data_IF_088983567881
#
_entry.id   IF_088983567881
#
_cell.length_a   1.000
_cell.length_b   1.000
_cell.length_c   1.000
_cell.angle_alpha   90.00
_cell.angle_beta   90.00
_cell.angle_gamma   90.00
#
_symmetry.space_group_name_H-M   'P 1'
#
loop_
_entity.id
_entity.type
_entity.pdbx_description
1 polymer ?
#
# COMPACT_ATOMS: atom_id res chain seq x y z
N UNK A 1 -35.81 59.25 18.11
CA UNK A 1 -36.36 57.88 18.19
C UNK A 1 -35.40 56.94 17.90
N UNK A 2 -35.15 56.51 18.74
CA UNK A 2 -34.66 54.85 19.05
C UNK A 2 -34.15 53.98 17.63
N UNK A 3 -32.78 53.78 17.93
CA UNK A 3 -32.17 52.70 18.59
C UNK A 3 -32.46 51.21 17.73
N UNK A 4 -31.63 50.57 17.43
CA UNK A 4 -31.27 48.92 18.44
C UNK A 4 -30.59 48.37 17.20
N UNK A 5 -29.50 47.68 17.47
CA UNK A 5 -28.70 46.38 16.75
C UNK A 5 -29.20 45.00 17.30
N UNK A 6 -29.06 44.69 16.27
CA UNK A 6 -28.72 43.04 16.69
C UNK A 6 -28.56 42.12 15.41
N UNK A 7 -27.35 41.35 15.35
CA UNK A 7 -27.13 40.37 15.81
C UNK A 7 -27.61 38.74 15.03
N UNK A 8 -26.14 38.47 14.51
CA UNK A 8 -26.03 36.66 14.33
C UNK A 8 -27.43 36.31 13.53
N UNK A 9 -26.68 35.74 12.06
CA UNK A 9 -27.26 34.61 12.01
C UNK A 9 -26.04 33.41 11.73
N UNK A 10 -25.43 32.77 12.55
CA UNK A 10 -24.72 31.58 12.25
C UNK A 10 -25.68 30.82 11.68
N UNK A 11 -25.54 29.93 10.87
CA UNK A 11 -26.26 29.02 10.44
C UNK A 11 -25.91 28.22 9.06
N UNK A 12 -25.06 27.64 9.27
CA UNK A 12 -25.05 26.50 8.38
C UNK A 12 -24.22 26.39 6.75
N UNK A 13 -23.18 26.46 6.84
CA UNK A 13 -22.42 26.01 5.73
C UNK A 13 -22.11 24.44 6.19
N UNK A 14 -23.16 23.81 5.28
CA UNK A 14 -23.17 22.02 5.67
C UNK A 14 -22.33 21.80 4.05
N UNK A 15 -21.17 21.75 4.20
CA UNK A 15 -20.13 21.23 3.85
C UNK A 15 -20.42 19.69 3.35
N UNK A 16 -21.30 19.78 2.74
CA UNK A 16 -22.04 18.34 2.13
C UNK A 16 -20.40 17.77 1.87
N UNK A 17 -20.29 16.80 3.35
CA UNK A 17 -19.52 15.45 3.00
C UNK A 17 -19.88 14.88 1.94
N UNK A 18 -18.57 15.04 0.64
CA UNK A 18 -18.58 14.61 -0.74
C UNK A 18 -18.40 13.07 -0.28
N UNK A 19 -19.95 12.34 0.25
CA UNK A 19 -19.68 10.93 -0.09
C UNK A 19 -19.28 10.78 -1.19
N UNK A 20 -17.86 10.41 -1.72
CA UNK A 20 -17.70 9.12 -2.74
C UNK A 20 -18.34 8.45 -2.79
N UNK A 21 -18.89 7.69 -3.80
CA UNK A 21 -20.01 7.00 -3.73
C UNK A 21 -18.60 5.93 -4.50
N UNK A 22 -17.97 5.09 -3.80
CA UNK A 22 -17.02 4.01 -3.91
C UNK A 22 -18.03 3.09 -4.81
N UNK A 23 -17.97 3.29 -6.31
CA UNK A 23 -18.65 2.72 -6.87
C UNK A 23 -17.58 0.94 -6.46
N UNK A 24 -18.47 -0.24 -6.95
CA UNK A 24 -17.93 -1.40 -7.10
C UNK A 24 -16.51 -1.24 -8.04
N UNK A 25 -15.39 -1.34 -6.96
CA UNK A 25 -14.23 -1.21 -7.66
C UNK A 25 -12.93 -2.48 -7.46
N UNK A 26 -12.68 -3.25 -9.11
CA UNK A 26 -11.72 -4.46 -8.42
C UNK A 26 -10.54 -4.20 -9.32
N UNK A 27 -9.37 -4.35 -8.59
CA UNK A 27 -7.99 -3.82 -9.16
C UNK A 27 -7.08 -4.94 -8.82
N UNK A 28 -6.62 -5.14 -9.70
CA UNK A 28 -5.90 -5.93 -9.78
C UNK A 28 -4.07 -6.15 -9.98
N UNK A 29 -3.42 -6.39 -9.14
CA UNK A 29 -1.83 -6.06 -9.16
C UNK A 29 -1.40 -7.08 -9.67
N UNK A 30 0.02 -7.39 -9.97
CA UNK A 30 0.79 -8.44 -10.65
C UNK A 30 2.42 -8.18 -10.69
N UNK A 31 2.86 -8.63 -9.80
CA UNK A 31 4.96 -8.53 -10.07
C UNK A 31 5.56 -10.09 -9.78
N UNK A 32 5.39 -10.36 -11.82
CA UNK A 32 5.69 -11.57 -12.13
C UNK A 32 7.20 -12.28 -11.73
N UNK A 33 8.08 -11.21 -11.28
CA UNK A 33 9.70 -11.43 -10.89
C UNK A 33 9.42 -11.90 -9.43
N UNK A 34 8.78 -11.35 -8.72
CA UNK A 34 8.67 -11.65 -7.24
C UNK A 34 7.22 -12.61 -6.88
N UNK A 35 6.80 -13.03 -8.15
CA UNK A 35 5.87 -13.93 -7.86
C UNK A 35 4.25 -13.78 -7.06
N UNK A 36 4.35 -12.87 -7.42
CA UNK A 36 3.02 -11.96 -6.57
C UNK A 36 1.80 -11.53 -7.01
N UNK A 37 0.52 -11.71 -6.62
CA UNK A 37 -0.18 -11.21 -6.93
C UNK A 37 -1.51 -10.64 -6.03
N UNK A 38 -1.73 -9.35 -6.29
CA UNK A 38 -2.74 -9.01 -5.01
C UNK A 38 -3.89 -8.68 -5.76
N UNK A 39 -5.02 -8.60 -5.17
CA UNK A 39 -6.47 -8.48 -5.64
C UNK A 39 -7.54 -8.17 -4.70
N UNK A 40 -7.85 -6.95 -4.99
CA UNK A 40 -8.93 -6.09 -3.89
C UNK A 40 -10.21 -5.68 -4.80
N UNK A 41 -11.17 -5.84 -3.78
CA UNK A 41 -12.50 -5.56 -4.04
C UNK A 41 -13.02 -5.02 -3.25
N UNK A 42 -13.43 -3.64 -3.73
CA UNK A 42 -13.95 -2.01 -3.35
C UNK A 42 -15.07 -2.68 -3.33
N UNK A 43 -16.18 -2.55 -1.89
CA UNK A 43 -17.78 -2.09 -2.71
C UNK A 43 -18.52 -1.81 -1.42
N UNK A 44 -19.39 -0.48 -2.07
CA UNK A 44 -19.82 0.39 -0.68
C UNK A 44 -20.68 -0.27 -0.07
N UNK A 45 -21.29 -1.79 -0.52
CA UNK A 45 -22.24 -2.24 0.72
C UNK A 45 -21.28 -3.53 1.33
N UNK A 46 -19.83 -3.99 1.35
CA UNK A 46 -19.19 -4.96 2.00
C UNK A 46 -18.07 -4.37 2.48
N UNK A 47 -17.58 -4.99 3.44
CA UNK A 47 -16.22 -4.82 3.28
C UNK A 47 -15.38 -5.36 2.42
N UNK A 48 -13.78 -4.03 1.88
CA UNK A 48 -12.76 -4.83 1.38
C UNK A 48 -12.76 -6.32 1.49
N UNK A 49 -12.34 -6.71 0.17
CA UNK A 49 -12.00 -8.14 0.27
C UNK A 49 -10.72 -8.11 -0.53
N UNK A 50 -9.50 -8.51 0.56
CA UNK A 50 -8.33 -8.55 -0.60
C UNK A 50 -7.86 -9.95 -0.24
N UNK A 51 -7.55 -10.92 -1.82
CA UNK A 51 -6.86 -12.16 -2.34
C UNK A 51 -5.60 -11.92 -2.53
N UNK A 52 -4.60 -12.52 -2.05
CA UNK A 52 -3.18 -12.24 -2.02
C UNK A 52 -2.40 -13.94 -2.53
N UNK A 53 -1.60 -13.95 -3.68
CA UNK A 53 -1.00 -14.94 -3.92
C UNK A 53 0.46 -14.53 -3.96
N UNK A 54 1.46 -14.73 -2.92
CA UNK A 54 2.71 -14.63 -2.69
C UNK A 54 3.82 -16.15 -2.77
N UNK A 55 4.73 -15.73 -3.08
CA UNK A 55 6.06 -16.99 -3.72
C UNK A 55 5.91 -16.81 -2.13
N UNK A 56 6.08 -17.96 -1.57
CA UNK A 56 6.69 -18.82 -0.34
C UNK A 56 8.31 -18.64 -0.14
N UNK A 57 9.17 -17.73 -0.94
CA UNK A 57 10.64 -17.60 -1.31
C UNK A 57 11.02 -16.13 -0.99
N UNK A 58 9.69 -15.31 -0.75
CA UNK A 58 9.49 -13.87 -0.81
C UNK A 58 9.95 -13.42 0.13
N UNK A 59 9.47 -13.57 1.80
CA UNK A 59 9.67 -12.88 2.94
C UNK A 59 10.80 -14.27 3.62
N UNK A 60 11.60 -15.44 3.18
CA UNK A 60 11.99 -16.22 3.92
C UNK A 60 13.30 -15.04 4.37
N UNK A 61 13.78 -15.85 5.37
CA UNK A 61 14.69 -14.82 6.26
C UNK A 61 15.70 -14.93 5.77
N UNK A 62 16.32 -16.49 5.21
CA UNK A 62 17.60 -16.25 4.09
C UNK A 62 17.84 -15.46 2.90
N UNK A 63 18.19 -14.64 2.86
CA UNK A 63 18.43 -13.29 1.95
C UNK A 63 19.32 -13.54 0.93
N UNK A 64 19.16 -14.07 -0.13
CA UNK A 64 19.81 -14.88 -1.35
C UNK A 64 20.63 -13.53 -1.85
N UNK A 65 21.76 -13.18 -2.19
CA UNK A 65 22.07 -12.09 -3.53
C UNK A 65 21.94 -12.68 -4.70
N UNK A 66 21.81 -13.70 -5.25
CA UNK A 66 21.52 -14.39 -6.55
C UNK A 66 20.00 -14.35 -6.96
N UNK A 67 19.02 -14.08 -6.31
CA UNK A 67 17.41 -13.41 -6.72
C UNK A 67 17.33 -12.43 -7.08
N UNK A 68 18.33 -11.18 -6.85
CA UNK A 68 18.53 -9.96 -7.02
C UNK A 68 19.24 -9.23 -8.00
N UNK A 69 18.80 -8.95 -9.35
CA UNK A 69 20.23 -9.02 -10.31
C UNK A 69 21.02 -7.60 -10.03
N UNK A 70 20.09 -6.75 -9.07
CA UNK A 70 20.68 -5.08 -9.19
C UNK A 70 21.99 -5.66 -8.00
N UNK A 71 22.22 -6.62 -7.37
CA UNK A 71 23.40 -6.79 -6.28
C UNK A 71 24.63 -7.54 -7.60
N UNK A 72 24.00 -7.97 -8.24
CA UNK A 72 24.77 -9.01 -9.00
C UNK A 72 25.62 -7.89 -10.49
N UNK A 73 24.90 -6.65 -10.65
CA UNK A 73 25.56 -5.71 -11.43
C UNK A 73 27.06 -5.21 -11.25
N UNK A 74 27.88 -5.64 -12.60
CA UNK A 74 29.14 -5.30 -12.65
C UNK A 74 29.52 -3.88 -12.23
N UNK A 75 30.36 -3.63 -11.36
CA UNK A 75 31.39 -2.47 -11.58
C UNK A 75 31.00 -1.93 -9.85
N UNK A 76 29.68 -2.48 -9.39
CA UNK A 76 30.02 -2.04 -7.79
C UNK A 76 30.54 -2.54 -6.47
N UNK A 77 31.00 -1.42 -5.76
CA UNK A 77 31.63 -1.41 -4.53
C UNK A 77 30.53 -2.55 -3.49
N UNK A 78 31.72 -3.02 -2.89
CA UNK A 78 30.86 -3.69 -1.58
C UNK A 78 30.29 -2.58 -0.65
N UNK A 79 30.37 -1.41 -0.70
CA UNK A 79 29.69 -0.41 0.29
C UNK A 79 28.34 -0.55 -0.65
N UNK A 80 28.76 -0.26 -1.88
CA UNK A 80 27.13 0.07 -2.57
C UNK A 80 26.38 -1.33 -2.62
N UNK A 81 27.14 -2.22 -2.66
CA UNK A 81 26.16 -3.74 -2.47
C UNK A 81 25.39 -3.66 -1.42
N UNK A 82 26.18 -3.47 0.03
CA UNK A 82 25.65 -3.43 1.01
C UNK A 82 24.57 -2.92 1.33
N UNK A 83 24.52 -1.47 0.67
CA UNK A 83 23.77 -0.67 0.71
C UNK A 83 22.33 -0.76 0.05
N UNK A 84 22.63 -1.34 -1.05
CA UNK A 84 21.33 -2.09 -1.93
C UNK A 84 20.58 -3.43 -1.08
N UNK A 85 21.37 -4.17 -1.04
CA UNK A 85 21.06 -5.12 0.22
C UNK A 85 20.11 -5.05 0.98
N UNK A 86 20.35 -3.88 1.71
CA UNK A 86 19.91 -3.30 3.25
C UNK A 86 18.71 -2.64 2.65
N UNK A 87 18.15 -1.98 1.37
CA UNK A 87 17.20 -1.07 0.99
C UNK A 87 16.55 -2.40 0.32
N UNK A 88 16.77 -3.73 -0.05
CA UNK A 88 15.65 -5.05 -0.50
C UNK A 88 15.16 -5.46 0.83
N UNK A 89 16.44 -5.25 1.92
CA UNK A 89 15.50 -6.04 3.13
C UNK A 89 14.23 -5.32 3.49
N UNK A 90 14.74 -3.71 4.26
CA UNK A 90 13.83 -3.19 4.22
C UNK A 90 12.50 -2.91 3.65
N UNK A 91 12.74 -2.84 2.26
CA UNK A 91 11.32 -3.03 0.97
C UNK A 91 10.77 -4.26 1.66
N UNK A 92 11.06 -5.42 1.65
CA UNK A 92 10.50 -6.68 2.27
C UNK A 92 10.40 -6.46 3.41
N UNK A 93 10.76 -6.36 4.20
CA UNK A 93 10.01 -6.13 5.62
C UNK A 93 9.36 -5.10 5.61
N UNK A 94 8.96 -3.76 5.25
CA UNK A 94 7.38 -2.74 4.85
C UNK A 94 6.78 -3.56 3.98
N UNK A 95 6.98 -4.08 3.13
CA UNK A 95 6.00 -5.11 2.23
C UNK A 95 5.06 -5.71 3.10
N UNK A 96 5.82 -6.96 3.76
CA UNK A 96 5.64 -7.95 4.27
C UNK A 96 4.47 -7.09 6.00
N UNK A 97 4.81 -6.41 6.54
CA UNK A 97 3.84 -5.44 7.35
C UNK A 97 2.61 -5.13 7.00
N UNK A 98 3.02 -4.47 5.74
CA UNK A 98 1.84 -3.56 5.32
C UNK A 98 0.77 -4.30 4.77
N UNK A 99 1.68 -5.55 4.19
CA UNK A 99 0.18 -6.59 3.78
C UNK A 99 -0.46 -7.06 4.78
N UNK A 100 0.45 -7.14 5.87
CA UNK A 100 -0.26 -8.00 7.18
C UNK A 100 -1.59 -7.29 7.58
N UNK A 101 -1.12 -5.56 7.80
CA UNK A 101 -2.13 -4.73 8.57
C UNK A 101 -3.32 -4.42 6.96
N UNK A 102 -3.15 -4.68 5.82
CA UNK A 102 -4.14 -4.16 4.96
C UNK A 102 -4.86 -5.66 5.31
N UNK A 103 -4.23 -6.94 5.36
CA UNK A 103 -5.29 -7.83 5.73
C UNK A 103 -6.10 -7.80 6.78
N UNK A 104 -5.92 -6.99 7.54
CA UNK A 104 -6.41 -6.88 9.32
C UNK A 104 -7.25 -5.77 8.54
N UNK A 105 -7.20 -4.52 8.28
CA UNK A 105 -7.79 -3.49 7.65
C UNK A 105 -9.09 -4.28 6.81
N UNK A 106 -8.82 -5.13 5.72
CA UNK A 106 -10.15 -6.10 5.38
C UNK A 106 -10.88 -6.59 5.87
N UNK A 107 -10.19 -7.26 6.83
CA UNK A 107 -11.38 -7.92 7.89
C UNK A 107 -12.17 -7.14 8.92
N UNK A 108 -11.53 -5.80 9.58
CA UNK A 108 -12.25 -5.29 10.01
C UNK A 108 -13.22 -4.25 9.19
N UNK A 109 -13.00 -4.19 7.92
CA UNK A 109 -14.01 -3.59 7.36
C UNK A 109 -13.97 -2.20 6.96
N UNK A 110 -12.53 -1.55 7.60
CA UNK A 110 -11.67 -0.30 7.01
C UNK A 110 -11.86 0.18 6.19
N UNK A 111 -12.14 1.28 6.13
CA UNK A 111 -11.95 2.15 4.46
C UNK A 111 -10.84 3.19 3.83
N UNK A 112 -9.79 3.18 4.91
CA UNK A 112 -8.53 3.45 4.90
C UNK A 112 -7.56 2.27 4.21
N UNK A 113 -8.09 1.34 3.42
CA UNK A 113 -7.34 0.29 2.87
C UNK A 113 -6.22 0.93 1.75
N UNK A 114 -7.35 2.06 1.22
CA UNK A 114 -6.31 2.06 -0.08
C UNK A 114 -5.05 2.99 -0.03
N UNK A 115 -4.52 4.23 1.35
CA UNK A 115 -3.00 4.15 2.02
C UNK A 115 -2.53 3.30 1.90
N UNK A 116 -2.56 2.02 2.98
CA UNK A 116 -1.68 0.68 2.82
C UNK A 116 -1.75 -0.10 1.49
N UNK A 117 -2.37 -0.13 0.74
CA UNK A 117 -2.45 -0.63 -0.44
C UNK A 117 -1.24 0.16 -1.24
N UNK A 118 -1.29 1.21 -1.41
CA UNK A 118 -0.69 2.21 -2.03
C UNK A 118 1.06 2.06 -1.34
N UNK A 119 1.05 1.99 -0.36
CA UNK A 119 2.56 1.57 0.26
C UNK A 119 3.30 0.14 -0.12
N UNK A 120 2.09 -0.85 0.01
CA UNK A 120 2.61 -2.57 -0.45
C UNK A 120 3.16 -2.05 -1.93
N UNK A 121 2.24 -1.85 -2.98
CA UNK A 121 2.40 -1.86 -4.34
C UNK A 121 3.56 -0.64 -4.55
N UNK A 122 3.96 0.14 -3.92
CA UNK A 122 5.10 0.89 -4.18
C UNK A 122 6.18 0.28 -3.87
N UNK A 123 6.32 -0.62 -2.99
CA UNK A 123 7.44 -1.46 -2.03
C UNK A 123 7.46 -2.55 -3.19
N UNK A 124 6.45 -3.52 -3.09
CA UNK A 124 6.31 -4.37 -4.37
C UNK A 124 7.77 -3.98 -5.71
N UNK A 125 6.31 -3.06 -6.10
CA UNK A 125 7.06 -2.47 -7.55
C UNK A 125 8.91 -2.13 -7.42
N UNK A 126 9.30 -1.38 -6.45
CA UNK A 126 10.41 -0.92 -5.97
C UNK A 126 11.74 -2.31 -6.15
N UNK A 127 10.71 -3.46 -5.46
CA UNK A 127 11.11 -5.14 -5.19
C UNK A 127 11.50 -5.38 -6.82
N UNK A 128 10.57 -5.47 -7.90
CA UNK A 128 10.33 -6.34 -8.84
C UNK A 128 11.30 -5.58 -10.07
N UNK A 129 11.80 -4.46 -9.64
CA UNK A 129 12.82 -3.72 -10.22
C UNK A 129 13.92 -3.98 -9.94
N UNK A 130 14.57 -4.54 -9.01
CA UNK A 130 15.60 -5.08 -8.36
C UNK A 130 16.02 -6.61 -8.36
N UNK A 131 14.77 -7.25 -9.11
CA UNK A 131 15.13 -8.88 -9.46
C UNK A 131 15.53 -8.83 -10.80
#
# INVERSE_FOLDING_TARGET
>A
MVAIQDSLTATENCTVAARKTIAHTEQFYHFPKLGVRIQISLSPHKPPRLDTELSDKLFRSDFRDGEWSSLSQAGLSPAERSQRRHDICNRLQIAGFSLDVLEQQCAEGDLEVASTLEIVLESLSQLEQSC
#
